data_IF_050179695793
#
_entry.id   IF_050179695793
#
_cell.length_a   1.000
_cell.length_b   1.000
_cell.length_c   1.000
_cell.angle_alpha   90.00
_cell.angle_beta   90.00
_cell.angle_gamma   90.00
#
_symmetry.space_group_name_H-M   'P 1'
#
loop_
_entity.id
_entity.type
_entity.pdbx_description
1 polymer ?
#
# COMPACT_ATOMS: atom_id res chain seq x y z
N UNK A 1 27.77 21.14 9.84
CA UNK A 1 27.99 20.29 11.16
C UNK A 1 27.31 19.09 11.16
N UNK A 2 27.12 17.92 11.12
CA UNK A 2 26.46 16.55 11.38
C UNK A 2 26.32 16.90 12.56
N UNK A 3 24.68 17.36 12.76
CA UNK A 3 24.32 17.24 14.43
C UNK A 3 24.57 15.28 15.29
N UNK A 4 24.33 14.44 14.44
CA UNK A 4 24.69 13.48 14.69
C UNK A 4 25.21 12.62 15.81
N UNK A 5 25.50 12.57 17.00
CA UNK A 5 26.41 12.33 17.94
C UNK A 5 26.14 10.53 17.79
N UNK A 6 27.46 10.12 17.68
CA UNK A 6 27.49 8.45 17.81
C UNK A 6 27.15 7.89 19.18
N UNK A 7 26.71 8.73 19.65
CA UNK A 7 26.73 8.07 21.85
C UNK A 7 25.56 8.46 22.14
N UNK A 8 24.81 8.92 21.77
CA UNK A 8 22.88 8.55 22.25
C UNK A 8 21.95 9.32 20.38
N UNK A 9 21.24 8.40 20.52
CA UNK A 9 20.03 8.58 19.46
C UNK A 9 19.10 8.95 20.20
N UNK A 10 18.51 10.34 20.26
CA UNK A 10 17.86 11.17 20.44
C UNK A 10 16.60 11.42 18.82
N UNK A 11 15.33 11.17 18.84
CA UNK A 11 14.17 10.96 17.88
C UNK A 11 13.39 11.79 18.82
N UNK A 12 13.29 12.79 18.49
CA UNK A 12 11.76 13.88 18.43
C UNK A 12 10.49 13.45 17.77
N UNK A 13 9.59 12.99 18.34
CA UNK A 13 8.19 12.67 17.73
C UNK A 13 7.03 13.68 17.96
N UNK A 14 6.46 14.65 17.27
CA UNK A 14 5.57 16.01 17.19
C UNK A 14 3.82 14.71 17.02
N UNK A 15 3.10 14.69 17.61
CA UNK A 15 2.05 14.13 17.69
C UNK A 15 0.98 14.28 16.68
N UNK A 16 0.04 13.39 15.75
CA UNK A 16 -0.94 14.32 15.09
C UNK A 16 -1.87 14.80 16.49
N UNK A 17 -3.05 15.26 15.86
CA UNK A 17 -4.21 15.74 16.97
C UNK A 17 -4.79 14.73 17.35
N UNK A 18 -4.78 13.26 16.56
CA UNK A 18 -5.20 12.03 16.60
C UNK A 18 -4.48 11.41 18.07
N UNK A 19 -2.86 11.62 17.80
CA UNK A 19 -2.46 10.78 18.40
C UNK A 19 -2.17 11.59 20.04
N UNK A 20 -2.40 12.77 20.39
CA UNK A 20 -2.55 13.61 21.36
C UNK A 20 -3.75 13.18 21.88
N UNK A 21 -4.92 13.18 21.14
CA UNK A 21 -6.13 12.45 21.54
C UNK A 21 -6.43 11.12 22.15
N UNK A 22 -5.25 9.89 21.53
CA UNK A 22 -5.14 8.67 21.91
C UNK A 22 -4.51 8.74 23.22
N UNK A 23 -2.96 9.73 23.05
CA UNK A 23 -2.41 9.70 24.18
C UNK A 23 -3.02 10.30 25.76
N UNK A 24 -4.15 11.47 25.46
CA UNK A 24 -5.45 11.87 26.56
C UNK A 24 -5.83 11.04 26.98
N UNK A 25 -6.28 10.16 26.34
CA UNK A 25 -7.12 8.71 26.77
C UNK A 25 -6.93 7.97 28.04
N UNK A 26 -5.60 7.85 28.24
CA UNK A 26 -4.63 6.93 28.90
C UNK A 26 -4.99 5.81 29.39
N UNK A 27 -5.71 5.52 27.95
CA UNK A 27 -6.34 3.84 28.34
C UNK A 27 -5.66 2.54 27.73
N UNK A 28 -4.36 2.96 27.11
CA UNK A 28 -3.71 1.96 26.71
C UNK A 28 -3.30 2.13 24.97
N UNK A 29 -4.57 2.66 24.36
CA UNK A 29 -4.76 2.65 23.03
C UNK A 29 -3.75 3.10 22.27
N UNK A 30 -3.01 4.38 23.11
CA UNK A 30 -2.01 4.80 21.78
C UNK A 30 -0.75 4.22 22.37
N UNK A 31 0.11 3.46 21.31
CA UNK A 31 0.90 2.79 21.40
C UNK A 31 1.36 2.59 19.79
N UNK A 32 3.06 2.88 19.85
CA UNK A 32 3.52 3.09 18.63
C UNK A 32 4.29 1.73 18.58
N UNK A 33 4.13 1.06 17.73
CA UNK A 33 4.60 -0.23 17.42
C UNK A 33 5.62 -0.26 16.12
N UNK A 34 5.28 0.46 15.42
CA UNK A 34 6.55 0.61 14.43
C UNK A 34 6.98 2.19 14.13
N UNK A 35 7.90 2.25 13.56
CA UNK A 35 8.14 3.93 12.88
C UNK A 35 8.96 3.73 11.77
N UNK A 36 9.11 4.94 10.66
CA UNK A 36 10.04 4.75 9.59
C UNK A 36 10.54 6.03 9.55
N UNK A 37 11.72 6.45 8.92
CA UNK A 37 12.60 7.62 8.51
C UNK A 37 13.16 7.28 7.01
N UNK A 38 12.42 8.55 7.09
CA UNK A 38 13.18 8.75 5.74
C UNK A 38 13.97 9.91 5.64
N UNK A 39 14.79 9.76 4.69
CA UNK A 39 15.74 10.78 4.37
C UNK A 39 15.40 11.57 3.36
N UNK A 40 14.48 11.63 2.81
CA UNK A 40 14.06 12.35 0.90
C UNK A 40 14.59 13.40 0.99
N UNK A 41 15.08 14.17 2.03
CA UNK A 41 15.80 15.66 2.25
C UNK A 41 16.95 15.91 2.03
N UNK A 42 17.33 14.72 1.94
CA UNK A 42 19.09 14.37 1.80
C UNK A 42 19.34 14.30 0.21
N UNK A 43 19.79 15.49 -0.27
CA UNK A 43 20.75 15.04 -1.83
C UNK A 43 21.61 14.68 -1.84
N UNK A 44 21.95 13.29 -1.97
CA UNK A 44 23.14 12.05 -2.14
C UNK A 44 24.10 12.98 -3.28
N UNK A 45 22.98 13.66 -4.48
CA UNK A 45 23.91 13.78 -5.73
C UNK A 45 25.00 14.85 -5.32
N UNK A 46 25.07 15.61 -4.51
CA UNK A 46 25.90 16.82 -4.36
C UNK A 46 27.25 15.85 -3.47
N UNK A 47 27.15 14.50 -3.42
CA UNK A 47 28.34 13.86 -3.00
C UNK A 47 29.93 13.99 -3.98
N UNK A 48 30.66 14.46 -3.98
CA UNK A 48 31.45 15.22 -4.92
C UNK A 48 32.69 14.11 -4.95
N UNK A 49 33.15 13.05 -5.88
CA UNK A 49 34.62 12.24 -5.07
C UNK A 49 35.46 12.82 -6.17
N UNK A 50 35.38 13.87 -6.70
CA UNK A 50 36.58 14.75 -7.62
C UNK A 50 36.66 16.18 -6.69
N UNK A 51 36.72 16.54 -5.82
CA UNK A 51 36.77 17.66 -4.59
C UNK A 51 37.80 17.92 -4.42
N UNK A 52 38.54 18.74 -4.39
CA UNK A 52 39.85 19.22 -4.69
C UNK A 52 40.59 19.51 -3.14
N UNK A 53 40.20 19.07 -2.18
CA UNK A 53 40.20 19.36 -1.10
C UNK A 53 40.69 17.35 -0.67
N UNK A 54 40.08 16.95 -1.67
CA UNK A 54 40.65 15.24 -1.32
C UNK A 54 39.01 14.58 -0.07
N UNK A 55 39.44 13.38 -0.26
CA UNK A 55 38.24 12.42 -0.01
C UNK A 55 37.08 12.22 1.27
N UNK A 56 38.55 13.44 2.45
CA UNK A 56 37.79 13.66 3.49
C UNK A 56 36.68 14.45 3.31
N UNK A 57 36.43 15.15 1.81
CA UNK A 57 35.85 16.55 1.48
C UNK A 57 34.64 16.23 0.54
N UNK A 58 34.54 15.23 0.36
CA UNK A 58 33.34 14.19 -0.67
C UNK A 58 32.11 14.19 -0.40
N UNK A 59 32.00 14.67 0.78
CA UNK A 59 30.46 14.83 1.65
C UNK A 59 30.00 15.88 2.40
N UNK A 60 31.32 16.90 1.81
CA UNK A 60 31.03 18.25 2.57
C UNK A 60 29.96 19.20 2.33
N UNK A 61 29.27 18.91 1.31
CA UNK A 61 28.54 19.79 0.75
C UNK A 61 26.93 19.11 1.57
N UNK A 62 27.04 17.93 1.20
CA UNK A 62 25.28 17.11 2.11
C UNK A 62 25.93 17.22 3.70
N UNK A 63 26.87 17.40 4.32
CA UNK A 63 26.93 17.67 5.93
C UNK A 63 26.56 18.97 6.32
N UNK A 64 26.84 20.10 4.94
CA UNK A 64 26.13 21.25 5.20
C UNK A 64 25.16 21.33 4.47
N UNK A 65 24.08 21.04 4.68
CA UNK A 65 22.86 20.99 4.10
C UNK A 65 22.44 21.55 5.23
N UNK A 66 21.47 22.52 5.43
CA UNK A 66 20.47 22.83 6.07
C UNK A 66 19.27 21.51 6.38
N UNK A 67 19.35 21.52 7.78
CA UNK A 67 18.68 20.67 8.36
C UNK A 67 17.44 21.44 8.25
N UNK A 68 16.25 20.44 7.60
CA UNK A 68 14.67 20.79 7.40
C UNK A 68 13.66 20.15 8.22
N UNK A 69 13.14 20.53 8.88
CA UNK A 69 12.15 19.95 9.78
C UNK A 69 10.87 19.41 9.30
N UNK A 70 10.74 18.18 9.94
CA UNK A 70 9.41 17.50 8.87
C UNK A 70 8.17 18.59 9.71
N UNK A 71 7.90 18.73 9.15
CA UNK A 71 6.13 19.39 9.85
C UNK A 71 4.82 18.73 9.54
N UNK A 72 4.65 17.43 10.44
CA UNK A 72 3.54 16.86 10.13
C UNK A 72 2.24 17.61 9.60
N UNK A 73 1.31 17.30 9.24
CA UNK A 73 -0.26 17.29 8.79
C UNK A 73 -0.87 17.01 10.01
N UNK A 74 -0.86 17.81 10.87
CA UNK A 74 -1.69 17.55 12.03
C UNK A 74 -3.20 16.62 11.84
N UNK A 75 -3.68 17.22 10.42
CA UNK A 75 -5.01 16.44 10.19
C UNK A 75 -5.42 15.49 9.63
N UNK A 76 -4.42 15.34 9.18
CA UNK A 76 -3.96 14.20 8.52
C UNK A 76 -3.19 12.33 9.12
N UNK A 77 -3.85 11.39 8.83
CA UNK A 77 -3.49 10.33 9.03
C UNK A 77 -2.87 9.27 8.10
N UNK A 78 -1.66 8.69 8.36
CA UNK A 78 -1.02 8.00 7.61
C UNK A 78 -2.04 7.18 6.78
N UNK A 79 -1.75 7.69 5.46
CA UNK A 79 -3.56 6.81 4.26
C UNK A 79 -2.69 5.01 3.89
N UNK A 80 -1.10 4.93 3.69
CA UNK A 80 -0.84 3.63 3.32
C UNK A 80 0.10 3.20 4.48
N UNK A 81 0.21 1.69 4.54
CA UNK A 81 0.93 0.78 5.29
C UNK A 81 2.93 0.86 4.87
N UNK A 82 3.38 1.18 5.78
CA UNK A 82 4.92 1.23 5.63
C UNK A 82 5.21 0.02 4.80
N UNK A 83 5.81 0.64 3.88
CA UNK A 83 6.25 -0.62 3.26
C UNK A 83 7.71 -1.02 4.45
N UNK A 84 8.02 -2.64 4.30
CA UNK A 84 8.82 -3.15 5.06
C UNK A 84 9.88 -3.81 4.48
N UNK A 85 11.15 -3.42 4.19
CA UNK A 85 12.25 -3.78 3.29
C UNK A 85 13.24 -5.11 4.14
N UNK A 86 13.63 -6.02 3.60
CA UNK A 86 14.54 -7.17 3.83
C UNK A 86 15.82 -5.64 4.17
N UNK A 87 16.67 -6.42 5.45
CA UNK A 87 17.93 -5.83 5.29
C UNK A 87 18.90 -5.99 4.23
N UNK A 88 19.38 -5.23 3.13
CA UNK A 88 20.21 -5.10 2.71
C UNK A 88 19.35 -5.30 0.77
N UNK A 89 18.26 -4.92 1.30
CA UNK A 89 17.29 -4.64 -0.38
C UNK A 89 17.58 -3.35 -0.82
N UNK A 90 17.76 -3.34 -2.43
CA UNK A 90 18.43 -1.91 -2.68
C UNK A 90 17.38 -1.56 -3.67
N UNK A 91 16.36 -2.32 -3.76
CA UNK A 91 14.86 -1.96 -4.24
C UNK A 91 13.97 -1.82 -3.62
N UNK A 92 12.97 -1.31 -3.79
CA UNK A 92 11.44 -0.92 -2.98
C UNK A 92 10.79 -2.04 -3.94
N UNK A 93 9.95 -2.89 -3.01
CA UNK A 93 8.61 -4.02 -3.83
C UNK A 93 7.80 -3.19 -4.46
N UNK A 94 7.24 -3.48 -5.56
CA UNK A 94 6.23 -3.18 -6.42
C UNK A 94 5.63 -4.02 -6.95
N UNK A 95 4.07 -3.75 -6.84
CA UNK A 95 3.29 -4.31 -6.82
C UNK A 95 2.49 -4.58 -8.28
N UNK A 96 2.73 -5.26 -9.30
CA UNK A 96 2.07 -5.68 -10.58
C UNK A 96 1.02 -6.19 -10.67
N UNK A 97 0.25 -5.84 -11.35
CA UNK A 97 -1.30 -6.82 -11.91
C UNK A 97 -1.11 -7.22 -12.75
N UNK A 98 -0.84 -6.39 -13.85
CA UNK A 98 -0.48 -6.84 -15.19
C UNK A 98 -1.57 -5.70 -16.08
N UNK A 99 -2.32 -5.07 -14.97
CA UNK A 99 -3.67 -4.04 -15.76
C UNK A 99 -3.07 -2.92 -15.00
N UNK A 100 -3.33 -1.61 -15.96
CA UNK A 100 -3.15 -0.40 -15.17
C UNK A 100 -4.67 -0.08 -15.20
N UNK A 101 -6.05 -0.35 -15.75
CA UNK A 101 -7.18 -0.23 -15.70
C UNK A 101 -7.74 -1.80 -16.20
N UNK A 102 -9.05 -1.90 -15.52
CA UNK A 102 -10.01 -3.34 -16.04
C UNK A 102 -11.28 -2.57 -16.44
N UNK A 103 -11.19 -3.10 -17.99
CA UNK A 103 -12.66 -3.06 -18.33
C UNK A 103 -12.94 -4.66 -18.91
N UNK A 104 -14.04 -5.11 -17.70
CA UNK A 104 -14.75 -5.69 -18.02
C UNK A 104 -16.28 -5.90 -18.40
N UNK A 105 -16.81 -7.14 -19.62
CA UNK A 105 -18.33 -6.37 -20.32
C UNK A 105 -19.18 -7.57 -18.66
N UNK A 106 -20.03 -7.01 -18.79
CA UNK A 106 -21.11 -7.74 -17.89
C UNK A 106 -21.19 -9.11 -17.71
N UNK A 107 -21.21 -9.72 -16.73
CA UNK A 107 -21.16 -11.63 -17.03
C UNK A 107 -19.97 -12.09 -17.19
N UNK A 108 -18.85 -11.31 -17.62
CA UNK A 108 -17.63 -11.67 -17.88
C UNK A 108 -16.72 -11.95 -16.35
N UNK A 109 -15.85 -13.37 -16.53
CA UNK A 109 -14.90 -13.23 -15.75
C UNK A 109 -13.49 -12.49 -15.69
N UNK A 110 -12.72 -12.48 -14.79
CA UNK A 110 -11.25 -12.12 -14.94
C UNK A 110 -10.75 -12.91 -13.52
N UNK A 111 -9.10 -13.66 -13.74
CA UNK A 111 -8.73 -13.62 -13.02
C UNK A 111 -7.17 -13.08 -12.73
N UNK A 112 -7.10 -12.48 -11.64
CA UNK A 112 -5.63 -11.44 -11.42
C UNK A 112 -5.01 -12.23 -10.94
N UNK A 113 -3.20 -12.39 -11.17
CA UNK A 113 -2.71 -13.26 -10.12
C UNK A 113 -1.61 -12.18 -9.89
N UNK A 114 -1.33 -11.54 -9.10
CA UNK A 114 -1.06 -9.98 -8.23
C UNK A 114 0.46 -10.68 -8.29
N UNK A 115 1.23 -9.68 -8.71
CA UNK A 115 3.03 -9.99 -8.83
C UNK A 115 3.94 -8.71 -8.03
N UNK A 116 4.55 -9.56 -7.17
CA UNK A 116 5.68 -8.60 -6.32
C UNK A 116 6.87 -8.61 -6.73
N UNK A 117 7.66 -7.30 -7.79
CA UNK A 117 8.41 -7.17 -8.44
C UNK A 117 9.77 -6.66 -7.42
N UNK A 118 10.66 -6.78 -7.93
CA UNK A 118 11.78 -6.33 -6.62
C UNK A 118 11.56 -7.56 -5.32
N UNK A 119 10.69 -8.41 -5.07
CA UNK A 119 10.68 -9.11 -3.80
C UNK A 119 11.92 -10.01 -3.27
N UNK A 120 12.24 -10.45 -1.70
CA UNK A 120 13.42 -10.52 -1.42
C UNK A 120 13.31 -11.69 -2.06
N UNK A 121 14.74 -12.28 -2.07
CA UNK A 121 14.79 -14.05 -2.74
C UNK A 121 14.54 -13.89 -4.42
N UNK A 122 13.89 -12.91 -5.06
CA UNK A 122 13.79 -13.13 -6.52
C UNK A 122 12.26 -14.17 -6.66
N UNK A 123 11.73 -14.04 -5.97
CA UNK A 123 10.15 -14.35 -5.94
C UNK A 123 9.49 -13.70 -6.05
N UNK A 124 8.40 -13.92 -6.87
CA UNK A 124 7.56 -12.79 -7.65
C UNK A 124 6.30 -13.11 -6.84
N UNK A 125 5.87 -13.64 -5.90
CA UNK A 125 4.51 -14.36 -5.37
C UNK A 125 4.66 -14.29 -3.96
N UNK A 126 4.27 -13.69 -2.98
CA UNK A 126 4.46 -13.72 -1.80
C UNK A 126 3.85 -14.62 -1.07
N UNK A 127 4.24 -15.22 -0.20
CA UNK A 127 3.79 -16.18 0.71
C UNK A 127 2.44 -16.44 1.16
N UNK A 128 2.41 -15.16 2.06
CA UNK A 128 0.99 -14.95 2.74
C UNK A 128 -0.06 -14.07 1.92
N UNK A 129 0.38 -14.31 0.71
CA UNK A 129 -0.47 -13.68 -0.54
C UNK A 129 -0.88 -12.09 -0.62
N UNK A 130 -1.84 -12.14 -1.07
CA UNK A 130 -2.48 -10.64 -1.36
C UNK A 130 -3.99 -10.21 -0.89
N UNK A 131 -4.01 -9.09 -0.12
CA UNK A 131 -5.28 -8.70 0.23
C UNK A 131 -5.87 -7.93 -1.34
N UNK A 132 -7.11 -8.18 -1.18
CA UNK A 132 -7.87 -7.31 -2.56
C UNK A 132 -9.03 -6.54 -1.72
N UNK A 133 -9.42 -5.26 -2.02
CA UNK A 133 -10.44 -4.72 -1.91
C UNK A 133 -11.29 -3.97 -3.12
N UNK A 134 -12.47 -4.42 -3.22
CA UNK A 134 -13.16 -3.35 -3.86
C UNK A 134 -14.40 -2.84 -3.54
N UNK A 135 -14.08 -1.33 -4.05
CA UNK A 135 -15.15 -0.63 -3.76
C UNK A 135 -16.46 -0.56 -3.55
N UNK A 136 -16.95 -1.25 -4.55
CA UNK A 136 -18.09 -1.53 -5.03
C UNK A 136 -18.70 -3.00 -5.26
N UNK A 137 -18.80 -4.33 -4.30
CA UNK A 137 -18.87 -5.22 -4.49
C UNK A 137 -20.35 -5.68 -5.32
N UNK A 138 -21.45 -4.53 -4.86
CA UNK A 138 -22.69 -4.54 -6.14
C UNK A 138 -22.54 -5.04 -7.61
N UNK A 139 -21.52 -3.94 -8.26
CA UNK A 139 -20.68 -4.23 -9.48
C UNK A 139 -20.62 -5.75 -9.91
N UNK A 140 -20.22 -6.72 -8.92
CA UNK A 140 -19.79 -7.84 -9.30
C UNK A 140 -20.74 -9.21 -8.53
N UNK A 141 -20.81 -10.50 -9.35
CA UNK A 141 -22.00 -11.32 -8.93
C UNK A 141 -20.57 -12.19 -8.23
N UNK A 142 -19.36 -12.21 -8.04
CA UNK A 142 -18.55 -12.59 -7.18
C UNK A 142 -17.26 -12.21 -7.00
N UNK A 143 -16.80 -11.85 -6.15
CA UNK A 143 -15.63 -11.15 -5.87
C UNK A 143 -14.61 -11.96 -5.06
N UNK A 144 -13.86 -12.88 -4.87
CA UNK A 144 -13.28 -13.91 -4.31
C UNK A 144 -11.68 -14.01 -4.61
N UNK A 145 -10.60 -14.82 -3.32
CA UNK A 145 -9.49 -14.85 -2.80
C UNK A 145 -9.49 -16.59 -3.31
N UNK A 146 -8.48 -16.77 -4.11
CA UNK A 146 -7.79 -18.09 -4.18
C UNK A 146 -6.84 -18.50 -3.53
N UNK A 147 -5.92 -19.65 -3.54
CA UNK A 147 -4.75 -20.16 -3.62
C UNK A 147 -3.98 -19.66 -1.46
N UNK A 148 -4.75 -19.66 -0.76
CA UNK A 148 -4.53 -19.30 0.39
C UNK A 148 -5.90 -20.32 1.29
N UNK A 149 -5.47 -21.30 2.03
CA UNK A 149 -6.33 -22.39 2.46
C UNK A 149 -6.59 -22.06 3.98
N UNK A 150 -6.59 -21.10 4.66
CA UNK A 150 -6.54 -20.70 5.91
C UNK A 150 -7.51 -20.78 6.23
N UNK A 151 -8.36 -21.43 7.71
CA UNK A 151 -9.66 -21.16 7.97
C UNK A 151 -10.26 -19.45 8.04
N UNK A 152 -9.04 -18.90 8.69
CA UNK A 152 -9.54 -17.15 8.88
C UNK A 152 -9.37 -16.94 7.60
N UNK A 153 -9.06 -16.93 6.38
CA UNK A 153 -8.92 -16.41 5.10
C UNK A 153 -10.19 -17.19 4.65
N UNK A 154 -11.07 -18.30 4.44
CA UNK A 154 -11.69 -18.84 4.38
C UNK A 154 -12.61 -18.16 5.07
N UNK A 155 -13.22 -17.61 5.95
CA UNK A 155 -14.20 -17.04 6.31
C UNK A 155 -14.04 -15.68 6.07
N UNK A 156 -13.18 -14.78 5.62
CA UNK A 156 -13.17 -13.49 5.39
C UNK A 156 -13.44 -13.60 3.73
N UNK A 157 -13.16 -14.49 2.92
CA UNK A 157 -13.47 -14.91 1.82
C UNK A 157 -15.48 -15.22 1.45
N UNK A 158 -15.93 -15.85 2.30
CA UNK A 158 -17.09 -16.95 2.28
C UNK A 158 -17.66 -15.74 2.51
N UNK A 159 -17.52 -14.71 3.14
CA UNK A 159 -18.45 -13.34 3.83
C UNK A 159 -19.14 -12.68 2.84
N UNK A 160 -20.17 -12.79 2.13
CA UNK A 160 -20.69 -12.45 1.32
C UNK A 160 -21.81 -11.61 1.35
N UNK A 161 -21.86 -10.09 2.46
CA UNK A 161 -22.77 -9.56 2.85
C UNK A 161 -23.10 -8.58 1.48
N UNK A 162 -24.37 -8.72 0.86
CA UNK A 162 -24.86 -8.01 -0.20
C UNK A 162 -25.99 -7.28 1.12
N UNK A 163 -24.77 -6.43 1.88
CA UNK A 163 -25.60 -5.53 2.75
C UNK A 163 -25.31 -4.04 2.27
N UNK A 164 -25.48 -3.41 3.62
CA UNK A 164 -25.31 -2.03 3.08
C UNK A 164 -23.84 -1.77 2.81
N UNK A 165 -22.97 -2.74 3.28
CA UNK A 165 -21.30 -2.31 3.24
C UNK A 165 -21.34 -2.58 1.51
N UNK A 166 -20.80 -1.34 0.50
CA UNK A 166 -20.37 -1.33 -0.71
C UNK A 166 -19.20 -2.20 -0.97
N UNK A 167 -18.26 -2.29 -0.27
CA UNK A 167 -16.71 -2.55 -0.22
C UNK A 167 -16.83 -3.85 0.60
N UNK A 168 -15.86 -4.27 -0.15
CA UNK A 168 -15.51 -6.32 -0.22
C UNK A 168 -14.32 -6.51 0.25
N UNK A 169 -13.46 -7.39 0.97
CA UNK A 169 -12.04 -7.24 0.94
C UNK A 169 -12.13 -9.22 1.08
N UNK A 170 -11.16 -9.31 -0.07
CA UNK A 170 -10.55 -10.95 0.36
C UNK A 170 -8.99 -11.46 0.15
N UNK A 171 -8.90 -11.91 0.70
CA UNK A 171 -7.33 -12.56 0.80
C UNK A 171 -6.85 -13.80 -0.20
N UNK A 172 -6.07 -13.55 -1.13
CA UNK A 172 -5.67 -14.89 -2.10
C UNK A 172 -4.53 -14.62 -2.84
N UNK A 173 -3.74 -15.75 -3.64
CA UNK A 173 -2.52 -15.75 -4.36
C UNK A 173 -3.49 -14.91 -5.41
N UNK A 174 -4.23 -15.57 -6.30
CA UNK A 174 -5.13 -15.41 -6.96
C UNK A 174 -6.89 -14.46 -6.86
N UNK A 175 -7.09 -13.66 -7.85
CA UNK A 175 -8.33 -12.58 -7.11
C UNK A 175 -9.23 -12.97 -8.69
N UNK A 176 -10.20 -13.71 -8.17
CA UNK A 176 -11.43 -13.97 -9.07
C UNK A 176 -12.34 -12.74 -8.97
N UNK A 177 -12.74 -12.38 -10.05
CA UNK A 177 -14.19 -11.14 -10.50
C UNK A 177 -14.40 -11.77 -11.38
N UNK A 178 -16.03 -11.92 -10.93
CA UNK A 178 -16.89 -11.84 -12.18
C UNK A 178 -17.72 -10.91 -12.19
N UNK A 179 -18.18 -9.83 -13.30
CA UNK A 179 -19.19 -8.55 -13.06
C UNK A 179 -20.44 -8.95 -13.34
N UNK A 180 -21.23 -8.45 -12.36
CA UNK A 180 -22.70 -8.48 -12.58
C UNK A 180 -23.47 -9.13 -13.60
N UNK A 181 -25.07 -10.08 -13.11
CA UNK A 181 -25.66 -10.07 -14.61
C UNK A 181 -26.75 -8.85 -14.90
N UNK A 182 -27.07 -8.13 -13.81
CA UNK A 182 -27.97 -7.29 -13.45
C UNK A 182 -28.63 -5.79 -14.28
N UNK A 183 -28.99 -6.16 -14.94
CA UNK A 183 -29.17 -4.67 -16.04
C UNK A 183 -30.25 -3.52 -14.86
N UNK A 184 -30.39 -4.06 -13.97
CA UNK A 184 -31.31 -2.82 -13.20
C UNK A 184 -29.69 -1.64 -12.62
N UNK A 185 -28.85 -2.81 -12.39
CA UNK A 185 -28.06 -1.33 -11.72
C UNK A 185 -27.31 -0.64 -12.78
N UNK A 186 -27.38 -0.47 -13.65
CA UNK A 186 -26.97 0.11 -14.50
C UNK A 186 -28.00 1.65 -14.85
N UNK A 187 -29.24 1.57 -14.75
CA UNK A 187 -30.15 2.45 -14.91
C UNK A 187 -30.32 2.61 -16.16
N UNK A 188 -29.99 3.98 -16.64
CA UNK A 188 -29.64 4.81 -17.81
C UNK A 188 -28.08 4.77 -18.34
N UNK A 189 -26.97 4.10 -17.76
CA UNK A 189 -25.83 3.82 -17.51
C UNK A 189 -25.40 2.92 -18.67
N UNK A 190 -24.20 3.35 -19.64
CA UNK A 190 -23.81 2.43 -20.40
C UNK A 190 -22.89 1.53 -19.68
N UNK A 191 -21.97 2.38 -18.43
CA UNK A 191 -20.66 1.62 -17.63
C UNK A 191 -20.78 2.56 -16.24
N UNK A 192 -20.47 1.23 -15.62
CA UNK A 192 -20.15 1.62 -14.25
C UNK A 192 -18.77 1.17 -13.44
N UNK A 193 -18.35 2.39 -12.55
CA UNK A 193 -16.74 1.90 -11.87
C UNK A 193 -16.51 1.85 -10.40
N UNK A 194 -15.60 0.84 -10.01
CA UNK A 194 -15.14 0.99 -8.98
C UNK A 194 -14.15 0.67 -9.07
N UNK A 195 -12.90 0.76 -7.55
CA UNK A 195 -11.55 0.63 -7.44
C UNK A 195 -11.38 -0.21 -7.10
N UNK A 196 -10.28 -1.32 -7.74
CA UNK A 196 -10.06 -2.26 -6.72
C UNK A 196 -8.32 -1.94 -6.33
N UNK A 197 -8.57 -2.01 -5.14
CA UNK A 197 -6.81 -1.92 -4.24
C UNK A 197 -6.37 -3.58 -3.67
N UNK A 198 -5.22 -3.51 -4.28
CA UNK A 198 -4.47 -4.75 -3.61
C UNK A 198 -3.07 -4.36 -3.03
N UNK A 199 -3.02 -5.01 -2.11
CA UNK A 199 -1.86 -4.84 -1.02
C UNK A 199 -1.22 -6.33 -1.11
N UNK A 200 -0.07 -6.10 -1.09
CA UNK A 200 0.71 -7.32 -0.72
C UNK A 200 0.96 -7.42 0.58
N UNK A 201 0.83 -8.86 1.15
CA UNK A 201 0.86 -8.83 2.93
C UNK A 201 2.37 -9.00 3.64
N UNK A 202 2.71 -9.49 2.89
CA UNK A 202 4.46 -9.60 2.93
C UNK A 202 5.12 -8.23 3.26
N UNK A 203 5.07 -7.44 1.63
CA UNK A 203 5.80 -6.90 1.48
C UNK A 203 5.24 -5.26 1.82
N UNK A 204 3.76 -5.56 2.17
CA UNK A 204 2.86 -3.97 2.05
C UNK A 204 2.66 -3.32 0.90
N UNK A 205 3.58 -3.60 -0.12
CA UNK A 205 3.54 -3.02 -1.87
C UNK A 205 2.03 -2.43 -1.90
N UNK A 206 1.54 -1.96 -2.66
CA UNK A 206 0.32 -1.23 -2.81
C UNK A 206 0.28 -0.69 -3.80
N UNK A 207 -1.06 -1.45 -4.89
CA UNK A 207 -1.56 -0.74 -5.95
C UNK A 207 -3.20 -0.31 -6.12
N UNK A 208 -3.44 0.51 -6.71
CA UNK A 208 -4.75 1.05 -6.84
C UNK A 208 -5.22 1.21 -8.26
N UNK A 209 -5.58 0.15 -8.94
CA UNK A 209 -6.65 0.89 -10.53
C UNK A 209 -8.10 0.57 -10.54
N UNK A 210 -8.77 1.28 -11.56
CA UNK A 210 -10.02 1.43 -11.51
C UNK A 210 -10.41 0.41 -12.59
N UNK A 211 -11.74 -0.10 -12.37
CA UNK A 211 -12.27 -1.48 -12.55
C UNK A 211 -13.77 -0.83 -13.38
N UNK A 212 -14.19 -0.90 -14.58
CA UNK A 212 -15.08 -0.46 -15.45
C UNK A 212 -15.92 -1.79 -15.93
N UNK A 213 -17.14 -1.97 -15.53
CA UNK A 213 -18.01 -2.86 -16.12
C UNK A 213 -18.96 -2.10 -17.23
N UNK A 214 -18.98 -3.03 -17.75
CA UNK A 214 -19.54 -2.26 -19.31
C UNK A 214 -20.78 -3.02 -19.65
N UNK A 215 -21.79 -2.21 -19.44
CA UNK A 215 -23.37 -3.16 -19.60
C UNK A 215 -23.51 -3.89 -21.21
N UNK A 216 -23.77 -4.73 -21.96
CA UNK A 216 -24.43 -5.72 -22.89
C UNK A 216 -25.49 -5.24 -23.21
N UNK A 217 -25.63 -4.89 -24.13
CA UNK A 217 -26.79 -3.60 -25.43
C UNK A 217 -27.74 -5.25 -25.39
#
# INVERSE_FOLDING_TARGET
MGYLSNAVITVDAILTTKGRQLLAKNDGSFRITQFALADDEVNYTLYNPNHPSGSGYYGEAILNMPLLEAFPQETQIMKYKLTTLPRGTAKMPILDLGYSAIVIKQGASLAITPQTLNYFGGNTFETSGYTATISDVRLFSSFDGVGINTPAVQALNSTTTLGTNVSKTVVGTTINIRATTVNTLFGSNSQLQATLTVEGRDSGARVTIPVTVTKIS
#
